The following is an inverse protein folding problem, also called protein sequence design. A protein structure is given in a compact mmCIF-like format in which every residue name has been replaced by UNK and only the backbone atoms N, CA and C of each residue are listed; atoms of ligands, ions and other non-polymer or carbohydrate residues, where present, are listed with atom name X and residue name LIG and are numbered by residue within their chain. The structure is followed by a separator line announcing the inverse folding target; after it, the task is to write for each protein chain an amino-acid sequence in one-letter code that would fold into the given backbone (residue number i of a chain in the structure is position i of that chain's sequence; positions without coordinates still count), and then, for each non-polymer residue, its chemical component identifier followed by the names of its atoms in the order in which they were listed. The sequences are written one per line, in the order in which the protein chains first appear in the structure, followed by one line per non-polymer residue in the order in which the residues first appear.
data_IF_954214961785
#
_entry.id   IF_954214961785
#
_cell.length_a   1.000
_cell.length_b   1.000
_cell.length_c   1.000
_cell.angle_alpha   90.00
_cell.angle_beta   90.00
_cell.angle_gamma   90.00
#
_symmetry.space_group_name_H-M   'P 1'
#
loop_
_entity.id
_entity.type
_entity.pdbx_description
1 polymer ?
#
# COMPACT_ATOMS: atom_id res chain seq x y z
N UNK A 1 6.74 -4.40 -2.18
CA UNK A 1 5.43 -4.60 -1.69
C UNK A 1 5.65 -5.63 -0.34
N UNK A 2 4.47 -4.81 0.66
CA UNK A 2 4.70 -5.59 1.96
C UNK A 2 2.80 -6.05 1.71
N UNK A 3 2.68 -7.00 2.93
CA UNK A 3 1.09 -7.69 3.28
C UNK A 3 0.79 -7.14 4.53
N UNK A 4 -0.55 -7.23 4.95
CA UNK A 4 -1.13 -6.87 5.75
C UNK A 4 -1.05 -8.31 6.52
N UNK A 5 -0.79 -8.69 7.46
CA UNK A 5 -1.02 -10.16 8.39
C UNK A 5 -0.41 -9.49 9.52
N UNK A 6 0.71 -9.91 10.17
CA UNK A 6 1.50 -9.66 11.79
C UNK A 6 2.53 -8.61 11.67
N UNK A 7 2.39 -8.58 12.75
CA UNK A 7 3.04 -7.09 13.12
C UNK A 7 2.51 -5.58 12.84
N UNK A 8 2.68 -4.86 12.46
CA UNK A 8 2.23 -3.41 12.68
C UNK A 8 2.24 -2.85 11.32
N UNK A 9 1.02 -2.25 10.60
CA UNK A 9 1.54 -1.74 9.37
C UNK A 9 2.62 -0.78 9.33
N UNK A 10 2.64 0.46 9.96
CA UNK A 10 3.69 1.29 10.08
C UNK A 10 4.87 0.76 10.26
N UNK A 11 5.00 -0.18 11.18
CA UNK A 11 6.46 -1.18 11.24
C UNK A 11 7.16 -2.17 10.26
N UNK A 12 6.41 -2.60 9.15
CA UNK A 12 6.56 -3.01 7.57
C UNK A 12 7.21 -2.08 7.20
N UNK A 13 6.83 -0.72 7.19
CA UNK A 13 7.59 0.81 6.00
C UNK A 13 8.79 0.80 6.94
N UNK A 14 8.77 0.68 8.05
CA UNK A 14 10.66 0.63 8.85
C UNK A 14 11.49 -0.48 8.78
N UNK A 15 10.65 -1.39 8.12
CA UNK A 15 11.85 -2.94 7.46
C UNK A 15 11.79 -2.80 6.12
N UNK A 16 11.25 -2.02 5.37
CA UNK A 16 11.16 -1.49 3.99
C UNK A 16 12.82 -0.30 4.01
N UNK A 17 12.53 0.19 4.97
CA UNK A 17 13.47 1.48 5.06
C UNK A 17 14.67 0.96 5.77
N UNK A 18 15.12 0.15 6.47
CA UNK A 18 15.84 -0.87 6.96
C UNK A 18 16.60 -1.17 5.72
N UNK A 19 15.76 -1.90 5.01
CA UNK A 19 16.45 -2.58 4.06
C UNK A 19 16.88 -1.86 2.75
N UNK A 20 16.90 -0.70 2.92
CA UNK A 20 17.30 0.15 1.59
C UNK A 20 15.85 0.51 0.31
N UNK A 21 14.88 0.32 1.10
CA UNK A 21 13.66 0.60 0.07
C UNK A 21 12.83 2.36 0.42
N UNK A 22 13.09 2.96 -0.88
CA UNK A 22 12.74 4.53 -1.11
C UNK A 22 10.92 4.55 -0.61
N UNK A 23 10.21 3.87 -0.79
CA UNK A 23 8.50 3.22 -0.56
C UNK A 23 8.04 1.62 -0.38
N UNK A 24 6.53 1.52 -0.07
CA UNK A 24 5.77 0.49 -0.31
C UNK A 24 4.98 0.81 -0.46
N UNK A 25 4.31 -0.15 -1.14
CA UNK A 25 2.87 -0.45 -1.18
C UNK A 25 1.88 -1.72 -0.03
N UNK A 26 1.21 -1.22 0.70
CA UNK A 26 0.48 -2.46 1.79
C UNK A 26 -0.80 -3.08 1.06
N UNK A 27 -0.38 -3.89 0.76
CA UNK A 27 -1.97 -4.86 0.16
C UNK A 27 -2.34 -5.21 1.15
N UNK A 28 -3.85 -5.17 1.74
CA UNK A 28 -4.93 -5.85 2.26
C UNK A 28 -4.54 -7.43 2.01
N UNK A 29 -5.25 -7.73 3.57
CA UNK A 29 -5.54 -8.94 3.76
C UNK A 29 -6.66 -9.15 3.27
N UNK A 30 -7.21 -10.38 2.59
CA UNK A 30 -9.04 -10.92 2.40
C UNK A 30 -9.28 -10.75 3.37
N UNK A 31 -9.25 -11.10 4.32
CA UNK A 31 -10.40 -10.41 5.85
C UNK A 31 -10.71 -9.57 5.99
N UNK A 32 -9.62 -8.31 5.57
CA UNK A 32 -9.94 -6.78 5.84
C UNK A 32 -10.46 -6.61 4.60
N UNK A 33 -11.12 -7.31 3.73
CA UNK A 33 -11.56 -6.89 2.30
C UNK A 33 -11.12 -5.29 1.99
N UNK A 34 -11.91 -4.69 1.58
CA UNK A 34 -11.88 -2.53 1.10
C UNK A 34 -11.56 -1.82 2.37
N UNK A 35 -11.00 -2.54 3.13
CA UNK A 35 -11.19 -1.45 4.60
C UNK A 35 -9.13 -0.91 4.87
N UNK A 36 -9.66 0.20 4.20
CA UNK A 36 -8.37 1.30 4.08
C UNK A 36 -8.42 2.15 5.35
N UNK A 37 -7.41 1.87 6.18
CA UNK A 37 -7.22 2.59 7.18
C UNK A 37 -5.74 3.68 6.64
N UNK A 38 -5.79 4.98 6.90
CA UNK A 38 -5.00 5.88 6.74
C UNK A 38 -3.81 6.06 7.98
N UNK A 39 -2.87 5.36 7.86
CA UNK A 39 -1.55 5.81 8.72
C UNK A 39 -0.59 6.73 8.33
N UNK A 40 0.14 7.21 9.11
CA UNK A 40 1.09 7.86 8.81
C UNK A 40 2.61 7.33 8.41
N UNK A 41 3.12 7.07 7.78
CA UNK A 41 4.16 6.62 7.24
C UNK A 41 5.57 7.25 7.03
N UNK A 42 6.17 6.45 7.81
CA UNK A 42 8.05 6.84 7.40
C UNK A 42 8.48 7.00 5.98
N UNK A 43 8.21 6.41 5.05
CA UNK A 43 8.44 6.54 3.49
C UNK A 43 7.56 6.91 2.56
N UNK A 44 7.20 7.25 1.47
CA UNK A 44 6.10 7.32 0.48
C UNK A 44 5.77 5.76 0.70
N UNK A 45 4.11 5.95 0.92
CA UNK A 45 3.52 4.51 0.95
C UNK A 45 2.04 4.95 0.42
N UNK A 46 1.34 3.96 0.06
CA UNK A 46 -0.34 3.92 0.06
C UNK A 46 -0.55 2.31 0.30
N UNK A 47 -1.66 2.06 0.89
CA UNK A 47 -2.33 0.72 1.24
C UNK A 47 -3.72 0.76 0.08
N UNK A 48 -3.61 -0.80 -0.52
CA UNK A 48 -4.56 -0.41 -1.35
C UNK A 48 -5.26 -2.22 -1.04
N UNK A 49 -6.49 -2.41 -1.05
CA UNK A 49 -7.65 -3.33 -1.06
C UNK A 49 -6.93 -4.73 -1.54
N UNK A 50 -7.34 -6.06 -0.91
CA UNK A 50 -7.05 -7.20 -1.21
C UNK A 50 -6.83 -7.52 -2.90
N UNK A 51 -7.80 -7.11 -3.33
CA UNK A 51 -8.01 -7.45 -5.21
C UNK A 51 -6.67 -6.63 -6.05
N UNK A 52 -6.46 -5.75 -5.25
CA UNK A 52 -6.02 -4.96 -6.00
C UNK A 52 -4.31 -5.39 -5.29
N UNK A 53 -4.20 -5.70 -4.70
CA UNK A 53 -3.31 -5.73 -4.00
C UNK A 53 -2.78 -7.53 -4.91
N UNK A 54 -3.48 -8.15 -4.76
CA UNK A 54 -3.22 -9.13 -5.98
C UNK A 54 -3.19 -8.88 -7.45
N UNK A 55 -3.65 -8.11 -7.95
CA UNK A 55 -3.05 -7.54 -9.56
C UNK A 55 -1.70 -6.91 -9.17
N UNK A 56 -1.75 -6.24 -8.25
CA UNK A 56 -0.24 -5.76 -8.15
C UNK A 56 0.67 -6.75 -8.16
N UNK A 57 0.71 -7.65 -7.57
CA UNK A 57 1.28 -8.78 -7.02
C UNK A 57 1.63 -9.67 -8.87
N UNK A 58 0.55 -9.61 -9.54
CA UNK A 58 0.54 -10.01 -10.43
C UNK A 58 1.79 -9.55 -11.57
N UNK A 59 0.93 -8.26 -11.59
CA UNK A 59 1.99 -7.28 -12.77
C UNK A 59 3.67 -7.30 -11.99
N UNK A 60 3.62 -7.50 -10.63
CA UNK A 60 4.97 -7.31 -10.29
C UNK A 60 6.12 -8.93 -10.97
N UNK A 61 4.74 -10.24 -10.89
CA UNK A 61 5.58 -11.39 -12.14
C UNK A 61 5.23 -11.22 -12.85
N UNK A 62 4.76 -10.47 -13.83
CA UNK A 62 4.37 -10.24 -14.99
C UNK A 62 5.80 -9.63 -15.99
N UNK A 63 6.41 -8.89 -15.57
CA UNK A 63 7.78 -8.72 -15.83
C UNK A 63 8.73 -8.27 -15.04
N UNK A 64 10.01 -8.64 -16.05
CA UNK A 64 11.43 -8.68 -15.57
C UNK A 64 11.94 -6.89 -14.25
N UNK A 65 10.92 -5.73 -14.91
CA UNK A 65 11.76 -5.01 -14.39
C UNK A 65 9.90 -3.89 -14.30
N UNK A 66 9.26 -4.12 -13.16
CA UNK A 66 8.04 -3.67 -12.43
C UNK A 66 8.21 -1.94 -12.11
N UNK A 67 7.76 -1.17 -12.82
CA UNK A 67 7.99 0.47 -12.15
C UNK A 67 6.62 0.77 -11.28
N UNK A 68 6.41 1.42 -10.42
CA UNK A 68 5.28 1.99 -9.90
C UNK A 68 5.58 3.55 -9.47
N UNK A 69 4.67 4.59 -9.39
CA UNK A 69 4.85 5.81 -8.67
C UNK A 69 3.83 6.11 -7.77
N UNK A 70 4.09 6.41 -6.62
CA UNK A 70 3.54 7.23 -5.27
C UNK A 70 3.13 8.64 -5.42
N UNK A 71 2.15 8.72 -5.91
CA UNK A 71 1.94 10.63 -5.68
C UNK A 71 1.28 10.85 -4.66
N UNK A 72 1.22 12.76 -4.38
CA UNK A 72 1.12 13.14 -3.16
C UNK A 72 -0.16 12.71 -3.02
N UNK A 73 -0.86 11.87 -1.59
CA UNK A 73 -2.19 11.98 -1.49
C UNK A 73 -2.97 13.18 -1.63
N UNK A 74 -4.36 12.38 -1.92
CA UNK A 74 -5.64 13.97 -2.22
C UNK A 74 -6.75 13.28 -1.40
N UNK A 75 -7.18 13.95 -0.53
CA UNK A 75 -8.38 14.01 0.37
C UNK A 75 -9.75 14.12 -0.84
N UNK A 76 -10.61 12.83 -1.08
CA UNK A 76 -11.37 13.16 -2.18
C UNK A 76 -13.11 12.96 -0.75
N UNK A 77 -14.30 14.06 -1.58
CA UNK A 77 -15.12 13.86 -0.55
C UNK A 77 -16.13 13.31 -1.27
N UNK A 78 -17.31 12.20 -1.08
CA UNK A 78 -18.36 12.13 -1.91
C UNK A 78 -19.48 12.69 -1.25
N UNK A 79 -19.31 13.77 -0.59
CA UNK A 79 -19.94 15.14 0.01
C UNK A 79 -20.21 16.24 -1.20
N UNK A 80 -22.19 16.68 -1.49
CA UNK A 80 -22.26 17.70 -1.88
C UNK A 80 -22.34 18.54 -0.87
N UNK A 81 -22.24 19.94 -1.14
CA UNK A 81 -22.36 20.74 -0.21
C UNK A 81 -23.98 20.92 -0.02
N UNK A 82 -24.90 21.38 1.12
CA UNK A 82 -26.10 21.57 1.21
C UNK A 82 -26.34 22.73 0.17
#
# INVERSE_FOLDING_TARGET
MCLRGNGTRVGKGGEVKRAGGIGYILGNSKANGAELAADAHLLPATAVDYKSGVQILNYISSTKSPVAYIVPAKTVLHAKPA
#
